data_IF_144800793570
#
_entry.id   IF_144800793570
#
_cell.length_a   1.000
_cell.length_b   1.000
_cell.length_c   1.000
_cell.angle_alpha   90.00
_cell.angle_beta   90.00
_cell.angle_gamma   90.00
#
_symmetry.space_group_name_H-M   'P 1'
#
loop_
_entity.id
_entity.type
_entity.pdbx_description
1 polymer ?
#
# COMPACT_ATOMS: atom_id res chain seq x y z
N UNK A 1 -11.76 13.33 14.48
CA UNK A 1 -11.83 12.44 13.41
C UNK A 1 -10.92 11.58 13.32
N UNK A 2 -10.33 10.39 13.71
CA UNK A 2 -9.35 9.58 13.40
C UNK A 2 -9.77 8.74 12.53
N UNK A 3 -10.98 8.53 11.42
CA UNK A 3 -10.81 7.07 10.43
C UNK A 3 -10.51 7.43 9.28
N UNK A 4 -10.09 6.98 8.55
CA UNK A 4 -9.39 6.76 7.30
C UNK A 4 -8.03 7.38 6.53
N UNK A 5 -7.15 7.51 7.50
CA UNK A 5 -5.69 7.92 6.53
C UNK A 5 -4.79 6.87 6.59
N UNK A 6 -4.75 5.55 7.60
CA UNK A 6 -3.82 4.63 7.19
C UNK A 6 -3.41 4.35 5.73
N UNK A 7 -4.63 3.95 4.80
CA UNK A 7 -4.23 3.38 3.58
C UNK A 7 -4.18 4.65 2.40
N UNK A 8 -4.73 5.37 2.51
CA UNK A 8 -4.41 6.77 1.66
C UNK A 8 -2.65 7.51 1.69
N UNK A 9 -2.27 7.20 3.47
CA UNK A 9 -0.82 7.88 3.62
C UNK A 9 -0.55 6.65 3.20
N UNK A 10 -0.42 5.60 3.43
CA UNK A 10 0.65 4.24 2.62
C UNK A 10 0.53 4.61 1.41
N UNK A 11 -0.63 4.59 0.38
CA UNK A 11 -0.46 4.57 -0.87
C UNK A 11 0.48 5.94 -1.72
N UNK A 12 0.13 7.20 -0.89
CA UNK A 12 0.77 8.17 -1.32
C UNK A 12 2.54 8.41 -0.85
N UNK A 13 2.96 7.30 0.37
CA UNK A 13 4.23 7.48 0.50
C UNK A 13 5.10 5.95 -0.50
N UNK A 14 4.10 5.48 -0.94
CA UNK A 14 4.97 4.11 -1.88
C UNK A 14 4.70 4.75 -3.47
N UNK A 15 3.72 5.60 -3.95
CA UNK A 15 3.99 6.17 -5.20
C UNK A 15 5.05 7.25 -4.64
N UNK A 16 5.01 8.11 -3.94
CA UNK A 16 6.73 8.86 -3.86
C UNK A 16 7.82 8.20 -3.84
N UNK A 17 8.06 6.64 -3.76
CA UNK A 17 8.83 5.92 -3.34
C UNK A 17 9.00 5.48 -4.88
N UNK A 18 8.10 5.58 -5.94
CA UNK A 18 8.39 4.67 -7.61
C UNK A 18 7.88 3.19 -7.05
N UNK A 19 6.86 3.30 -5.70
CA UNK A 19 5.91 1.58 -6.19
C UNK A 19 5.26 1.58 -6.13
N UNK A 20 4.69 0.30 -6.46
CA UNK A 20 3.23 -0.09 -6.49
C UNK A 20 2.18 -0.09 -5.16
N UNK A 21 1.14 0.34 -4.93
CA UNK A 21 0.03 0.10 -3.61
C UNK A 21 -1.03 -0.62 -4.06
N UNK A 22 -1.38 -1.76 -3.10
CA UNK A 22 -2.96 -2.19 -3.60
C UNK A 22 -3.78 -2.54 -2.13
N UNK A 23 -5.03 -2.03 -1.71
CA UNK A 23 -5.52 -2.90 -0.52
C UNK A 23 -6.95 -3.03 -1.28
N UNK A 24 -7.19 -4.00 -0.44
CA UNK A 24 -9.01 -4.61 -1.16
C UNK A 24 -8.91 -6.29 -0.31
N UNK A 25 -10.08 -6.66 -0.38
CA UNK A 25 -10.72 -8.02 -0.06
C UNK A 25 -10.14 -8.85 -0.85
N UNK A 26 -9.89 -10.03 -0.40
CA UNK A 26 -9.24 -11.28 -1.40
C UNK A 26 -10.21 -12.48 -1.34
N UNK A 27 -9.76 -13.00 -2.43
CA UNK A 27 -11.15 -13.86 -2.83
C UNK A 27 -10.97 -14.87 -2.28
N UNK A 28 -10.22 -14.74 -1.18
CA UNK A 28 -10.26 -16.29 -0.05
C UNK A 28 -10.83 -16.39 1.01
N UNK A 29 -11.68 -15.15 1.07
CA UNK A 29 -11.91 -14.17 2.20
C UNK A 29 -10.92 -13.27 2.88
N UNK A 30 -11.35 -11.76 4.02
CA UNK A 30 -10.39 -11.32 4.78
C UNK A 30 -9.97 -10.07 3.74
N UNK A 31 -8.60 -9.62 3.98
CA UNK A 31 -8.31 -8.23 3.58
C UNK A 31 -6.72 -8.34 3.39
N UNK A 32 -6.24 -7.83 2.16
CA UNK A 32 -4.59 -7.78 1.95
C UNK A 32 -4.18 -6.10 1.41
N UNK A 33 -3.11 -5.86 1.81
CA UNK A 33 -2.86 -4.66 2.07
C UNK A 33 -1.07 -5.00 0.73
N UNK A 34 -0.90 -4.61 -0.09
CA UNK A 34 0.14 -4.85 -0.42
C UNK A 34 1.12 -3.68 -0.97
N UNK A 35 2.50 -3.49 -1.04
CA UNK A 35 3.20 -2.77 -1.61
C UNK A 35 4.42 -3.15 -1.63
N UNK A 36 4.58 -2.85 -3.14
CA UNK A 36 6.13 -3.30 -3.90
C UNK A 36 6.67 -1.81 -4.35
N UNK A 37 8.04 -2.11 -3.54
CA UNK A 37 8.96 -0.95 -3.87
C UNK A 37 10.56 -1.38 -4.28
N UNK A 38 11.01 -0.15 -5.18
CA UNK A 38 12.14 -0.55 -6.22
C UNK A 38 13.03 -1.06 -4.83
N UNK A 39 14.20 -1.65 -5.46
CA UNK A 39 15.31 -2.09 -4.85
C UNK A 39 16.35 -1.34 -5.50
N UNK A 40 17.45 -0.73 -4.28
CA UNK A 40 18.31 0.15 -5.08
C UNK A 40 19.49 -0.90 -5.43
N UNK A 41 20.23 -1.54 -6.23
CA UNK A 41 21.16 -2.41 -6.31
C UNK A 41 22.48 -1.58 -6.04
N UNK A 42 23.48 -3.12 -4.87
CA UNK A 42 24.49 -2.79 -4.17
C UNK A 42 25.43 -2.25 -5.51
#
# INVERSE_FOLDING_TARGET
MHRGFGLIGMRDRVAELGGSFTAGPTPEGGWRVMAELPVVPE
#
